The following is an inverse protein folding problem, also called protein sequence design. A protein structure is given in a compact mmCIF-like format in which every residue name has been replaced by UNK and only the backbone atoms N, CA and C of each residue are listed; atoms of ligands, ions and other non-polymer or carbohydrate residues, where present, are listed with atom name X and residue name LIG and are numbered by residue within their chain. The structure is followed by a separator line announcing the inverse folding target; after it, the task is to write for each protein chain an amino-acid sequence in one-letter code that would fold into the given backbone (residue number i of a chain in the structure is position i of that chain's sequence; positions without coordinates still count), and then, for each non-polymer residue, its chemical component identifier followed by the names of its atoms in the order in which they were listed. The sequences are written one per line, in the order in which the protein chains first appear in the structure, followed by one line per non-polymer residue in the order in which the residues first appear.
data_IF_578998353400
#
_entry.id   IF_578998353400
#
_cell.length_a   1.000
_cell.length_b   1.000
_cell.length_c   1.000
_cell.angle_alpha   90.00
_cell.angle_beta   90.00
_cell.angle_gamma   90.00
#
_symmetry.space_group_name_H-M   'P 1'
#
loop_
_entity.id
_entity.type
_entity.pdbx_description
1 polymer ?
#
# COMPACT_ATOMS: atom_id res chain seq x y z
N UNK A 1 -12.06 -3.59 3.44
CA UNK A 1 -11.75 -4.56 2.90
C UNK A 1 -10.34 -5.11 3.29
N UNK A 2 -9.55 -6.23 2.70
CA UNK A 2 -8.03 -7.14 3.04
C UNK A 2 -7.34 -5.96 2.47
N UNK A 3 -6.31 -5.92 3.71
CA UNK A 3 -5.17 -4.94 3.36
C UNK A 3 -4.15 -5.31 2.18
N UNK A 4 -4.47 -6.77 2.09
CA UNK A 4 -3.64 -7.34 0.66
C UNK A 4 -4.22 -7.38 -0.43
N UNK A 5 -5.43 -6.92 -0.57
CA UNK A 5 -5.90 -6.73 -1.95
C UNK A 5 -5.94 -5.50 -1.94
N UNK A 6 -6.35 -4.57 -1.28
CA UNK A 6 -6.16 -2.94 -0.92
C UNK A 6 -4.51 -3.21 -1.79
N UNK A 7 -3.65 -3.17 -1.17
CA UNK A 7 -2.07 -3.18 -2.14
C UNK A 7 -2.23 -3.74 -3.35
N UNK A 8 -2.96 -4.65 -3.62
CA UNK A 8 -2.32 -5.45 -5.17
C UNK A 8 -3.41 -4.30 -5.96
N UNK A 9 -5.04 -4.04 -5.98
CA UNK A 9 -5.18 -3.08 -6.52
C UNK A 9 -4.31 -1.69 -6.51
N UNK A 10 -4.07 -0.96 -5.91
CA UNK A 10 -3.25 0.15 -5.30
C UNK A 10 -1.91 -0.16 -6.85
N UNK A 11 -1.29 -1.27 -6.46
CA UNK A 11 -0.21 -1.54 -7.46
C UNK A 11 -0.51 -1.71 -9.37
N UNK A 12 -1.65 -2.35 -9.58
CA UNK A 12 -2.18 -2.33 -10.29
C UNK A 12 -2.62 -1.09 -11.30
N UNK A 13 -3.27 0.15 -9.86
CA UNK A 13 -4.06 1.28 -10.76
C UNK A 13 -2.16 2.31 -10.92
N UNK A 14 -1.42 2.26 -9.96
CA UNK A 14 -0.18 3.16 -10.02
C UNK A 14 0.79 2.61 -11.59
N UNK A 15 0.39 1.56 -11.81
CA UNK A 15 1.09 0.89 -12.89
C UNK A 15 0.88 1.16 -14.25
N UNK A 16 -0.94 1.71 -13.85
CA UNK A 16 -1.69 2.33 -15.28
C UNK A 16 -1.75 4.15 -15.67
N UNK A 17 -0.59 4.27 -14.96
CA UNK A 17 0.11 5.59 -15.27
C UNK A 17 -0.86 6.84 -13.50
N UNK A 18 -1.78 6.12 -13.05
CA UNK A 18 -1.84 7.05 -11.53
C UNK A 18 -1.00 7.63 -10.73
N UNK A 19 -1.47 8.77 -10.38
CA UNK A 19 -0.24 9.83 -9.93
C UNK A 19 0.52 9.51 -8.54
N UNK A 20 -0.83 9.12 -7.95
CA UNK A 20 -0.98 9.07 -6.33
C UNK A 20 -2.23 8.26 -5.97
N UNK A 21 -2.59 7.74 -4.80
CA UNK A 21 -3.38 7.17 -4.01
C UNK A 21 -3.87 8.18 -2.84
N UNK A 22 -5.26 8.66 -2.67
CA UNK A 22 -6.08 8.95 -1.46
C UNK A 22 -6.11 7.76 -0.30
N UNK A 23 -5.71 7.83 0.49
CA UNK A 23 -6.40 6.70 1.99
C UNK A 23 -6.83 7.56 3.13
N UNK A 24 -7.94 6.98 3.49
CA UNK A 24 -8.35 7.05 5.11
C UNK A 24 -8.78 6.21 5.87
N UNK A 25 -9.91 5.53 5.96
CA UNK A 25 -10.30 3.97 6.67
C UNK A 25 -9.35 3.21 6.62
N UNK A 26 -8.97 2.77 5.15
CA UNK A 26 -7.88 1.62 5.44
C UNK A 26 -6.05 1.77 5.68
N UNK A 27 -6.10 3.42 7.08
CA UNK A 27 -5.07 3.39 7.34
C UNK A 27 -4.80 3.45 8.73
N UNK A 28 -6.06 4.06 9.39
CA UNK A 28 -6.52 4.02 10.78
C UNK A 28 -6.81 3.10 11.53
N UNK A 29 -7.79 2.31 11.13
CA UNK A 29 -8.39 1.01 11.12
C UNK A 29 -7.26 -0.14 11.60
N UNK A 30 -6.00 -0.30 11.25
CA UNK A 30 -5.00 -1.08 11.16
C UNK A 30 -4.50 -0.78 12.59
N UNK A 31 -3.94 -2.42 12.96
CA UNK A 31 -3.16 -2.24 14.29
C UNK A 31 -2.05 -1.49 14.01
N UNK A 32 -1.82 -1.25 12.95
CA UNK A 32 -0.14 -0.79 12.56
C UNK A 32 -0.27 0.45 11.56
N UNK A 33 -0.86 1.68 12.01
CA UNK A 33 -0.89 2.51 10.36
C UNK A 33 0.63 2.71 9.86
N UNK A 34 1.21 2.78 10.72
CA UNK A 34 2.66 3.35 10.41
C UNK A 34 3.24 2.03 9.17
N UNK A 35 3.77 0.96 9.75
CA UNK A 35 3.36 -0.10 8.82
C UNK A 35 3.01 -0.25 7.51
N UNK A 36 1.05 0.43 7.13
CA UNK A 36 0.50 0.24 5.84
C UNK A 36 1.04 1.56 5.37
N UNK A 37 1.57 2.69 5.96
CA UNK A 37 2.27 3.87 5.51
C UNK A 37 3.55 3.50 5.05
N UNK A 38 4.18 3.08 5.60
CA UNK A 38 5.35 2.77 4.85
C UNK A 38 5.56 1.48 3.32
N UNK A 39 4.58 0.92 3.49
CA UNK A 39 4.11 -0.09 2.43
C UNK A 39 3.62 0.91 1.19
N UNK A 40 2.57 1.62 1.53
CA UNK A 40 2.36 2.49 0.19
C UNK A 40 3.18 3.76 -0.16
N UNK A 41 4.13 4.24 0.72
CA UNK A 41 5.02 5.28 0.14
C UNK A 41 6.09 4.33 -0.73
N UNK A 42 6.56 2.75 -0.35
CA UNK A 42 7.25 2.13 -1.23
C UNK A 42 6.86 2.02 -2.91
N UNK A 43 5.07 1.87 -2.88
CA UNK A 43 4.42 1.34 -3.77
C UNK A 43 4.75 2.89 -4.77
N UNK A 44 4.81 3.73 -4.29
CA UNK A 44 4.47 5.63 -4.61
C UNK A 44 6.30 5.69 -5.03
N UNK A 45 6.77 5.35 -4.22
CA UNK A 45 8.21 6.23 -4.96
C UNK A 45 9.45 5.20 -4.79
N UNK A 46 9.02 3.92 -4.83
CA UNK A 46 10.56 2.67 -5.19
C UNK A 46 9.72 2.28 -6.26
N UNK A 47 8.76 2.24 -6.79
CA UNK A 47 7.99 1.09 -7.59
C UNK A 47 7.67 0.02 -7.05
N UNK A 48 7.43 -0.14 -6.23
CA UNK A 48 7.23 -1.39 -4.95
C UNK A 48 5.84 -2.46 -5.78
N UNK A 49 6.24 -3.52 -6.14
CA UNK A 49 4.72 -4.63 -6.28
C UNK A 49 3.84 -4.73 -4.73
N UNK A 50 2.02 -5.11 -5.09
CA UNK A 50 1.79 -5.36 -3.93
C UNK A 50 1.79 -6.41 -3.30
N UNK A 51 2.70 -7.51 -3.90
CA UNK A 51 3.49 -8.31 -2.80
C UNK A 51 4.58 -8.04 -1.96
N UNK A 52 5.87 -7.18 -2.44
CA UNK A 52 6.40 -6.42 -2.20
C UNK A 52 6.17 -5.54 -0.73
N UNK A 53 5.11 -5.02 -0.97
CA UNK A 53 3.98 -3.63 0.04
C UNK A 53 3.70 -4.61 1.12
N UNK A 54 3.12 -5.86 1.14
CA UNK A 54 2.17 -6.52 1.50
C UNK A 54 3.49 -7.25 2.95
N UNK A 55 5.12 -7.54 2.10
CA UNK A 55 6.27 -8.05 3.13
C UNK A 55 6.43 -6.96 3.87
N UNK A 56 6.61 -5.57 3.52
CA UNK A 56 6.68 -3.96 4.02
C UNK A 56 5.93 -4.01 5.00
N UNK A 57 4.28 -4.61 5.12
CA UNK A 57 3.64 -4.61 6.24
C UNK A 57 3.70 -5.28 7.26
N UNK A 58 4.09 -7.03 6.98
CA UNK A 58 4.18 -7.45 7.79
C UNK A 58 5.57 -7.52 8.70
N UNK A 59 6.52 -6.50 7.77
CA UNK A 59 7.82 -6.74 8.71
C UNK A 59 7.54 -5.55 9.39
N UNK A 60 7.20 -4.44 9.29
CA UNK A 60 7.07 -3.51 10.12
C UNK A 60 6.35 -3.59 11.28
#
# INVERSE_FOLDING_TARGET
DDLRTVLAKSSALLRQGAKGLVYGRNIYQHANPKAVVNALMAMVHKDAGGEEAWEIYNNG
#
